data_IF_570131846823
#
_entry.id   IF_570131846823
#
_cell.length_a   1.000
_cell.length_b   1.000
_cell.length_c   1.000
_cell.angle_alpha   90.00
_cell.angle_beta   90.00
_cell.angle_gamma   90.00
#
_symmetry.space_group_name_H-M   'P 1'
#
loop_
_entity.id
_entity.type
_entity.pdbx_description
1 polymer ?
#
# COMPACT_ATOMS: atom_id res chain seq x y z
N UNK A 1 22.42 -1.29 -3.86
CA UNK A 1 22.32 -1.02 -2.67
C UNK A 1 21.02 -1.67 -2.00
N UNK A 2 19.61 -0.78 -3.17
CA UNK A 2 18.09 -1.23 -2.45
C UNK A 2 17.76 -2.45 -3.01
N UNK A 3 18.08 -3.29 -4.02
CA UNK A 3 17.58 -4.59 -4.14
C UNK A 3 17.06 -5.36 -3.45
N UNK A 4 17.24 -5.46 -2.26
CA UNK A 4 17.00 -6.52 -1.11
C UNK A 4 15.60 -5.84 -1.29
N UNK A 5 15.26 -4.97 -0.90
CA UNK A 5 13.76 -4.29 -0.52
C UNK A 5 12.82 -4.42 -1.71
N UNK A 6 13.27 -4.90 -2.99
CA UNK A 6 12.40 -4.89 -4.31
C UNK A 6 11.45 -6.77 -4.57
N UNK A 7 10.29 -6.31 -4.82
CA UNK A 7 9.78 -7.54 -4.98
C UNK A 7 9.05 -8.18 -3.86
N UNK A 8 8.95 -9.93 -4.48
CA UNK A 8 7.88 -10.52 -3.12
C UNK A 8 8.91 -11.73 -2.25
N UNK A 9 8.43 -12.14 -1.56
CA UNK A 9 8.94 -13.25 -0.49
C UNK A 9 7.71 -14.18 -0.16
N UNK A 10 7.83 -15.37 -0.01
CA UNK A 10 6.67 -16.19 0.45
C UNK A 10 6.32 -16.10 2.07
N UNK A 11 5.27 -15.68 2.35
CA UNK A 11 5.04 -14.85 3.60
C UNK A 11 5.32 -15.96 4.65
N UNK A 12 5.71 -15.16 5.41
CA UNK A 12 6.19 -15.61 6.83
C UNK A 12 5.57 -16.36 7.83
N UNK A 13 5.99 -17.70 8.34
CA UNK A 13 4.86 -18.33 9.51
C UNK A 13 4.11 -17.50 10.20
N UNK A 14 4.44 -16.74 10.74
CA UNK A 14 4.13 -15.76 12.07
C UNK A 14 2.97 -14.53 11.20
N UNK A 15 3.57 -14.47 9.94
CA UNK A 15 2.51 -13.00 9.08
C UNK A 15 1.61 -14.21 8.46
N UNK A 16 1.46 -15.38 8.41
CA UNK A 16 0.14 -16.43 7.76
C UNK A 16 -1.62 -15.52 7.76
N UNK A 17 -2.01 -15.86 6.50
CA UNK A 17 -3.62 -15.44 6.60
C UNK A 17 -4.21 -15.96 6.14
N UNK A 18 -5.14 -16.21 6.58
CA UNK A 18 -6.45 -16.89 6.81
C UNK A 18 -6.59 -16.33 4.83
N UNK A 19 -6.18 -17.26 4.02
CA UNK A 19 -7.06 -17.01 2.93
C UNK A 19 -8.58 -16.90 2.55
N UNK A 20 -9.13 -18.55 2.98
CA UNK A 20 -10.40 -18.51 3.01
C UNK A 20 -11.58 -17.60 3.53
N UNK A 21 -11.30 -16.81 4.77
CA UNK A 21 -11.81 -15.58 5.71
C UNK A 21 -11.82 -14.24 4.51
N UNK A 22 -10.51 -14.28 4.07
CA UNK A 22 -10.19 -12.87 3.26
C UNK A 22 -10.73 -13.04 1.96
N UNK A 23 -10.62 -13.82 1.33
CA UNK A 23 -11.82 -14.13 0.55
C UNK A 23 -13.02 -13.82 0.52
N UNK A 24 -13.51 -14.06 1.29
CA UNK A 24 -15.04 -13.61 1.78
C UNK A 24 -15.44 -12.34 1.59
N UNK A 25 -14.46 -11.77 2.43
CA UNK A 25 -14.56 -10.18 2.85
C UNK A 25 -14.63 -9.37 1.75
N UNK A 26 -13.03 -9.87 0.54
CA UNK A 26 -12.81 -9.20 -0.54
C UNK A 26 -13.97 -9.57 -2.03
N UNK A 27 -14.69 -10.99 -2.04
CA UNK A 27 -15.50 -11.16 -2.84
C UNK A 27 -15.11 -12.08 -4.27
N UNK A 28 -13.64 -12.21 -4.18
CA UNK A 28 -13.18 -12.74 -5.12
C UNK A 28 -11.69 -13.79 -4.38
N UNK A 29 -12.30 -14.54 -5.54
CA UNK A 29 -10.63 -15.70 -5.12
C UNK A 29 -9.30 -15.65 -5.27
N UNK A 30 -8.30 -16.06 -4.38
CA UNK A 30 -7.21 -15.31 -4.27
C UNK A 30 -6.40 -16.39 -4.55
N UNK A 31 -5.53 -16.56 -5.61
CA UNK A 31 -4.16 -17.53 -6.83
C UNK A 31 -3.22 -17.63 -5.49
N UNK A 32 -2.97 -16.49 -5.16
CA UNK A 32 -1.54 -16.37 -4.16
C UNK A 32 -1.13 -15.19 -3.38
N UNK A 33 -0.81 -15.25 -2.44
CA UNK A 33 -0.06 -14.19 -1.26
C UNK A 33 1.07 -14.32 -1.50
N UNK A 34 1.99 -13.32 -1.66
CA UNK A 34 3.22 -12.91 -1.56
C UNK A 34 3.86 -11.81 -0.83
N UNK A 35 4.89 -11.68 0.60
CA UNK A 35 5.16 -10.66 1.36
C UNK A 35 6.14 -9.81 0.85
N UNK A 36 5.46 -8.51 0.50
CA UNK A 36 7.02 -7.53 -0.21
C UNK A 36 7.91 -7.59 0.44
N UNK A 37 9.38 -7.00 -0.04
CA UNK A 37 10.64 -7.55 1.28
C UNK A 37 10.78 -5.84 1.88
N UNK A 38 9.80 -5.04 1.43
CA UNK A 38 10.31 -3.44 1.55
C UNK A 38 9.18 -3.45 2.60
N UNK A 39 8.55 -2.62 3.69
CA UNK A 39 7.38 -1.91 3.88
C UNK A 39 8.05 -2.45 6.24
N UNK A 40 8.63 -2.29 5.97
CA UNK A 40 9.06 -2.57 7.73
C UNK A 40 8.11 -1.96 8.73
N UNK A 41 7.30 -1.21 8.91
CA UNK A 41 6.38 -0.79 9.93
C UNK A 41 5.24 -1.92 9.58
N UNK A 42 4.25 -1.68 8.58
CA UNK A 42 2.70 -2.59 8.42
C UNK A 42 3.46 -3.96 7.13
N UNK A 43 3.43 -4.98 7.54
CA UNK A 43 3.29 -5.92 6.66
C UNK A 43 2.51 -5.50 5.78
N UNK A 44 2.80 -5.59 4.31
CA UNK A 44 2.56 -5.75 3.06
C UNK A 44 3.05 -6.64 2.29
N UNK A 45 1.30 -6.95 1.54
CA UNK A 45 1.62 -8.68 0.82
C UNK A 45 0.93 -7.84 -0.27
N UNK A 46 1.52 -8.80 -1.91
CA UNK A 46 0.58 -8.90 -2.58
C UNK A 46 0.07 -10.17 -2.94
N UNK A 47 -1.26 -9.79 -3.27
CA UNK A 47 -2.72 -10.18 -3.63
C UNK A 47 -2.76 -10.70 -5.11
N UNK A 48 -2.72 -11.99 -5.99
CA UNK A 48 -2.90 -12.33 -7.58
C UNK A 48 -4.00 -12.81 -7.06
N UNK A 49 -5.41 -12.75 -7.70
CA UNK A 49 -6.67 -12.71 -7.43
C UNK A 49 -6.74 -13.99 -8.73
N UNK A 50 -7.75 -15.01 -8.92
CA UNK A 50 -7.70 -16.34 -9.70
C UNK A 50 -8.06 -15.52 -10.95
N UNK A 51 -8.75 -14.25 -11.55
CA UNK A 51 -9.18 -13.86 -12.74
C UNK A 51 -7.22 -12.90 -13.07
N UNK A 52 -6.67 -12.88 -12.62
CA UNK A 52 -5.23 -12.52 -12.90
C UNK A 52 -5.34 -10.89 -12.60
N UNK A 53 -6.46 -10.70 -11.82
CA UNK A 53 -5.87 -9.08 -11.23
C UNK A 53 -5.18 -9.00 -9.98
N UNK A 54 -4.51 -8.05 -9.66
CA UNK A 54 -3.60 -7.96 -8.82
C UNK A 54 -4.37 -6.90 -7.37
N UNK A 55 -3.65 -6.81 -6.30
CA UNK A 55 -3.70 -6.01 -5.30
C UNK A 55 -2.86 -6.09 -3.86
N UNK A 56 -2.82 -4.66 -3.35
CA UNK A 56 -1.90 -4.66 -2.13
C UNK A 56 -2.83 -4.91 -1.03
N UNK A 57 -2.84 -5.79 -0.26
CA UNK A 57 -3.12 -6.02 1.13
C UNK A 57 -1.98 -5.19 2.03
N UNK A 58 -2.36 -4.34 2.94
CA UNK A 58 -1.41 -3.60 4.12
C UNK A 58 -2.10 -3.94 5.64
N UNK A 59 -1.18 -4.30 6.43
CA UNK A 59 -2.56 -4.54 8.15
C UNK A 59 -1.35 -3.98 8.92
N UNK A 60 -1.96 -4.42 9.96
CA UNK A 60 -1.30 -4.11 11.39
C UNK A 60 -0.23 -5.32 11.91
N UNK A 61 1.12 -5.44 12.67
CA UNK A 61 1.59 -6.01 12.56
C UNK A 61 0.46 -7.35 13.65
N UNK A 62 1.28 -8.10 13.84
CA UNK A 62 0.69 -9.25 14.89
C UNK A 62 0.97 -8.89 16.55
N UNK A 63 0.28 -9.27 17.40
CA UNK A 63 0.72 -8.76 18.64
C UNK A 63 0.77 -7.59 19.75
N UNK A 64 1.23 -7.04 20.70
CA UNK A 64 0.80 -6.26 21.15
C UNK A 64 1.54 -5.14 21.20
N UNK A 65 0.89 -4.13 20.22
CA UNK A 65 1.21 -2.80 20.05
C UNK A 65 1.30 -1.92 21.03
N UNK A 66 2.12 -0.86 20.72
CA UNK A 66 2.16 0.33 21.55
C UNK A 66 0.60 1.29 20.92
N UNK A 67 -0.06 1.94 21.83
CA UNK A 67 -1.21 2.62 21.18
C UNK A 67 -0.32 3.95 20.30
N UNK A 68 -1.44 4.03 19.48
CA UNK A 68 -1.41 4.70 18.20
C UNK A 68 -0.23 4.70 17.13
N UNK A 69 0.31 3.53 17.46
CA UNK A 69 1.27 2.57 16.47
C UNK A 69 0.73 1.63 15.65
N UNK A 70 1.20 1.63 13.83
CA UNK A 70 0.33 0.82 12.93
C UNK A 70 -0.63 1.31 12.64
N UNK A 71 -1.36 3.09 12.59
CA UNK A 71 -2.83 3.01 12.41
C UNK A 71 -3.23 2.95 10.44
N UNK A 72 -2.98 1.59 10.24
CA UNK A 72 -3.53 1.08 8.83
C UNK A 72 -4.72 2.36 8.33
N UNK A 73 -5.57 2.16 9.40
CA UNK A 73 -7.37 2.65 9.33
C UNK A 73 -6.65 4.18 8.56
N UNK A 74 -5.88 5.00 9.30
CA UNK A 74 -5.66 6.60 8.96
C UNK A 74 -4.92 6.44 7.62
N UNK A 75 -4.29 5.70 7.50
CA UNK A 75 -3.46 5.95 5.79
C UNK A 75 -4.79 5.77 5.00
N UNK A 76 -5.58 3.92 5.31
CA UNK A 76 -7.11 4.27 4.34
C UNK A 76 -7.81 5.27 3.95
N UNK A 77 -7.70 6.08 5.18
CA UNK A 77 -8.72 7.12 5.42
C UNK A 77 -8.47 8.14 4.18
N UNK A 78 -7.00 8.24 4.28
CA UNK A 78 -6.48 8.91 3.50
C UNK A 78 -6.14 8.98 2.21
N UNK A 79 -5.98 8.02 1.52
CA UNK A 79 -6.10 7.01 0.05
C UNK A 79 -7.55 7.39 -0.19
N UNK A 80 -8.26 6.96 0.43
CA UNK A 80 -9.71 6.91 -0.02
C UNK A 80 -9.97 8.30 0.14
N UNK A 81 -9.67 9.50 0.80
CA UNK A 81 -10.17 10.76 0.66
C UNK A 81 -9.44 11.24 -0.63
N UNK A 82 -8.20 10.83 -1.06
CA UNK A 82 -7.82 12.09 -1.94
C UNK A 82 -7.84 11.46 -3.35
N UNK A 83 -8.03 9.14 -3.69
CA UNK A 83 -8.49 9.34 -4.80
C UNK A 83 -9.79 9.83 -5.84
N UNK A 84 -10.44 10.09 -4.97
CA UNK A 84 -11.75 11.10 -5.90
C UNK A 84 -11.56 12.40 -6.54
N UNK A 85 -10.39 12.75 -5.75
CA UNK A 85 -9.89 14.28 -6.37
C UNK A 85 -8.91 14.00 -7.54
N UNK A 86 -8.55 12.82 -7.96
CA UNK A 86 -7.77 12.55 -9.12
C UNK A 86 -5.87 12.60 -8.60
N UNK A 87 -5.70 12.50 -7.11
CA UNK A 87 -4.96 12.63 -6.35
C UNK A 87 -4.16 11.22 -7.12
N UNK A 88 -2.91 11.00 -7.47
CA UNK A 88 -2.29 9.91 -7.67
C UNK A 88 -2.08 8.80 -6.79
N UNK A 89 -2.94 8.43 -6.15
CA UNK A 89 -2.96 7.24 -4.96
C UNK A 89 -3.38 6.29 -5.94
N UNK A 90 -3.24 4.51 -5.37
CA UNK A 90 -4.09 3.65 -5.39
C UNK A 90 -5.10 3.53 -5.23
N UNK A 91 -6.16 2.80 -6.45
CA UNK A 91 -7.47 2.84 -5.90
C UNK A 91 -8.02 1.96 -4.56
N UNK A 92 -8.39 2.77 -3.48
CA UNK A 92 -8.65 1.70 -1.90
C UNK A 92 -10.12 1.04 -2.66
N UNK A 93 -10.31 -0.22 -1.68
CA UNK A 93 -11.20 -1.01 -2.11
C UNK A 93 -11.62 -1.54 -0.99
N UNK A 94 -11.31 -1.73 -0.10
CA UNK A 94 -11.81 -1.76 1.73
C UNK A 94 -10.82 -1.96 2.82
N UNK A 95 -11.48 -1.42 4.13
CA UNK A 95 -10.93 -1.90 4.82
C UNK A 95 -11.72 -2.50 5.89
N UNK A 96 -10.94 -3.05 6.57
CA UNK A 96 -11.09 -4.39 7.56
C UNK A 96 -10.66 -3.97 8.50
N UNK A 97 -11.61 -3.68 9.54
CA UNK A 97 -11.83 -3.52 11.15
C UNK A 97 -11.69 -4.35 11.87
N UNK A 98 -12.32 -5.58 11.71
CA UNK A 98 -13.03 -6.94 12.34
C UNK A 98 -11.06 -7.47 11.90
N UNK A 99 -10.78 -7.74 13.01
CA UNK A 99 -9.66 -8.33 13.67
C UNK A 99 -10.18 -10.29 13.88
N UNK A 100 -11.17 -10.37 13.84
CA UNK A 100 -11.49 -12.08 13.76
C UNK A 100 -11.11 -12.53 12.22
N UNK A 101 -11.29 -11.71 11.26
CA UNK A 101 -11.04 -12.42 9.59
C UNK A 101 -9.46 -12.84 9.47
N UNK A 102 -8.65 -11.98 10.08
CA UNK A 102 -7.23 -12.69 9.80
C UNK A 102 -6.27 -12.20 10.85
N UNK A 103 -6.95 -11.70 11.74
CA UNK A 103 -6.01 -11.81 13.28
C UNK A 103 -5.64 -10.13 13.54
N UNK A 104 -5.89 -9.06 12.49
CA UNK A 104 -5.27 -7.59 12.44
C UNK A 104 -6.05 -7.12 11.53
N UNK A 105 -6.06 -5.84 12.06
CA UNK A 105 -7.02 -4.82 10.99
C UNK A 105 -6.35 -4.67 9.56
N UNK A 106 -6.54 -4.37 8.51
CA UNK A 106 -6.28 -4.53 6.96
C UNK A 106 -6.80 -3.68 6.18
N UNK A 107 -6.18 -3.04 4.98
CA UNK A 107 -7.28 -2.77 4.10
C UNK A 107 -6.29 -3.11 2.88
N UNK A 108 -7.03 -2.91 1.67
CA UNK A 108 -6.64 -3.57 0.56
C UNK A 108 -6.56 -2.70 -0.62
N UNK A 109 -6.02 -2.18 -1.34
CA UNK A 109 -5.99 -0.85 -2.29
C UNK A 109 -5.58 -1.91 -3.80
N UNK A 110 -5.26 -1.23 -5.14
CA UNK A 110 -4.79 -1.56 -6.42
C UNK A 110 -3.57 -1.84 -6.13
N UNK A 111 -2.94 -2.59 -6.77
CA UNK A 111 -1.72 -3.18 -7.66
C UNK A 111 -1.25 -1.72 -8.34
N UNK A 112 -0.41 -0.78 -7.86
CA UNK A 112 -0.17 -0.18 -9.37
C UNK A 112 1.42 -0.41 -9.39
N UNK A 113 1.24 -1.21 -11.19
CA UNK A 113 2.31 -1.11 -11.88
C UNK A 113 3.63 -0.15 -12.41
N UNK A 114 4.83 -0.27 -11.48
CA UNK A 114 5.63 0.74 -11.60
C UNK A 114 6.96 1.00 -11.56
N UNK A 115 7.47 1.75 -11.19
CA UNK A 115 9.28 2.00 -11.00
C UNK A 115 9.05 2.28 -9.36
N UNK A 116 9.57 2.16 -8.80
CA UNK A 116 10.27 2.33 -7.13
C UNK A 116 11.30 2.59 -7.43
N UNK A 117 11.94 4.51 -7.43
CA UNK A 117 13.51 4.51 -8.00
C UNK A 117 13.87 4.98 -6.22
N UNK A 118 14.84 4.06 -5.41
CA UNK A 118 15.15 4.03 -3.96
C UNK A 118 16.19 4.86 -4.01
N UNK A 119 17.11 5.32 -5.40
CA UNK A 119 18.53 5.92 -5.40
C UNK A 119 18.46 7.73 -5.47
N UNK A 120 18.23 8.27 -4.66
CA UNK A 120 17.48 9.33 -5.11
C UNK A 120 18.91 10.41 -5.94
N UNK A 121 20.14 10.10 -6.23
CA UNK A 121 20.97 10.32 -7.63
C UNK A 121 20.71 9.58 -9.16
N UNK A 122 19.20 8.60 -8.43
CA UNK A 122 19.24 8.37 -9.99
C UNK A 122 19.85 8.04 -10.94
N UNK A 123 20.81 6.58 -10.43
CA UNK A 123 21.53 5.90 -11.87
C UNK A 123 21.31 5.82 -12.72
N UNK A 124 22.06 5.42 -14.27
CA UNK A 124 21.65 5.25 -15.20
C UNK A 124 20.58 6.45 -16.04
N UNK A 125 19.93 7.37 -15.31
CA UNK A 125 19.36 8.79 -16.03
C UNK A 125 20.30 9.82 -16.63
N UNK A 126 20.04 9.93 -17.88
CA UNK A 126 20.77 11.66 -18.16
C UNK A 126 20.24 12.62 -17.56
N UNK A 127 20.60 13.93 -17.72
CA UNK A 127 20.20 15.61 -16.60
C UNK A 127 18.90 15.24 -16.69
N UNK A 128 18.20 15.64 -18.29
CA UNK A 128 16.90 16.00 -18.76
C UNK A 128 15.68 14.84 -17.77
N UNK A 129 15.87 13.73 -18.06
CA UNK A 129 15.25 12.22 -17.21
C UNK A 129 15.44 12.56 -15.52
N UNK A 130 16.46 13.07 -14.88
CA UNK A 130 16.60 13.53 -13.66
C UNK A 130 15.80 14.39 -13.44
N UNK A 131 15.81 15.41 -13.82
CA UNK A 131 14.94 17.05 -13.97
C UNK A 131 13.73 16.50 -13.90
N UNK A 132 13.30 15.60 -14.79
CA UNK A 132 11.78 15.45 -15.09
C UNK A 132 11.00 14.89 -13.83
N UNK A 133 12.13 13.38 -13.59
CA UNK A 133 11.73 13.24 -11.90
C UNK A 133 11.95 13.90 -10.99
N UNK A 134 12.14 14.52 -10.64
CA UNK A 134 11.88 15.71 -9.61
C UNK A 134 10.83 16.53 -9.55
N UNK A 135 11.10 16.92 -10.85
CA UNK A 135 9.99 18.32 -11.17
C UNK A 135 8.70 17.82 -10.54
N UNK A 136 8.75 16.52 -11.27
CA UNK A 136 7.24 15.43 -10.82
C UNK A 136 7.11 15.57 -9.63
N UNK A 137 8.01 14.93 -8.61
CA UNK A 137 7.80 14.84 -7.58
C UNK A 137 8.09 16.05 -6.35
N UNK A 138 8.57 17.16 -7.37
CA UNK A 138 7.62 18.69 -6.42
C UNK A 138 6.54 18.99 -7.19
N UNK A 139 5.46 18.78 -8.49
CA UNK A 139 4.12 18.55 -8.73
C UNK A 139 3.56 17.99 -7.74
N UNK A 140 3.79 16.98 -7.40
CA UNK A 140 3.25 16.00 -6.32
C UNK A 140 2.63 16.51 -5.05
N UNK A 141 3.97 16.91 -4.54
CA UNK A 141 4.41 17.23 -2.64
C UNK A 141 2.80 18.77 -3.16
N UNK A 142 3.51 19.65 -4.06
CA UNK A 142 2.78 20.84 -4.17
C UNK A 142 1.09 20.95 -3.97
N UNK A 143 0.48 20.07 -4.76
CA UNK A 143 -0.66 19.89 -5.34
C UNK A 143 -1.49 19.04 -3.79
N UNK A 144 -0.98 18.39 -3.29
CA UNK A 144 -0.71 17.26 -2.19
C UNK A 144 -1.10 18.85 -1.09
N UNK A 145 -0.51 19.75 -1.12
CA UNK A 145 -0.60 21.02 0.06
C UNK A 145 -1.82 21.85 -0.51
N UNK A 146 -2.22 21.64 -1.84
CA UNK A 146 -3.08 22.50 -2.56
C UNK A 146 -4.68 22.20 -2.44
N UNK A 147 -4.93 20.97 -1.69
CA UNK A 147 -6.15 19.80 -1.62
C UNK A 147 -7.12 20.75 0.27
N UNK A 148 -7.64 21.05 -0.33
CA UNK A 148 -8.49 21.30 1.03
C UNK A 148 -9.12 19.97 2.19
N UNK A 149 -8.26 19.38 3.00
CA UNK A 149 -8.31 18.15 3.77
C UNK A 149 -9.33 18.17 4.74
N UNK A 150 -10.44 19.49 4.72
CA UNK A 150 -11.23 19.76 6.03
C UNK A 150 -12.59 19.14 4.99
N UNK A 151 -12.51 19.71 3.62
CA UNK A 151 -13.31 19.31 2.52
C UNK A 151 -13.49 18.25 2.12
N UNK A 152 -12.42 17.14 1.88
CA UNK A 152 -11.98 16.00 2.08
C UNK A 152 -12.32 15.22 3.45
N UNK A 153 -12.51 16.28 4.87
CA UNK A 153 -13.33 15.35 5.86
C UNK A 153 -11.65 14.24 6.60
N UNK A 154 -10.62 15.23 6.69
CA UNK A 154 -9.53 14.94 7.35
C UNK A 154 -9.29 15.29 8.44
N UNK A 155 -10.15 16.24 9.27
CA UNK A 155 -9.89 16.37 10.53
C UNK A 155 -9.41 15.68 11.88
#
# INVERSE_FOLDING_TARGET
MFEQFIGTKPVEERHRIDKAALERVLGFRIATVEQFRGGQSNPTYRLSASDGRKFVLRRKPPGKLLPSAHAVDREYRVIAALHPTGFPVARPHVLCEDESVIGTAFYVMDYVEGRVLWDQSLPGMTKSERRAIWDELNRVIALLHTLDYRALGLE
#
